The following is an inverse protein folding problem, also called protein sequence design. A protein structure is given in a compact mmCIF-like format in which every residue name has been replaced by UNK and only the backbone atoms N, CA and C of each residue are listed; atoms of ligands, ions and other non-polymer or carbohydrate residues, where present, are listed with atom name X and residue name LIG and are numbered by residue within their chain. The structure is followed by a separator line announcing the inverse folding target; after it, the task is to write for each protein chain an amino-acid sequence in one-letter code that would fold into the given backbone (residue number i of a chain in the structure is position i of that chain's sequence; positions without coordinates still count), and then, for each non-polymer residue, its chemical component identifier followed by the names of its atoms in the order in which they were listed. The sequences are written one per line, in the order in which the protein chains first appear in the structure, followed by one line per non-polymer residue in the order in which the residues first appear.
data_IF_426440907074
#
_entry.id   IF_426440907074
#
_cell.length_a   1.000
_cell.length_b   1.000
_cell.length_c   1.000
_cell.angle_alpha   90.00
_cell.angle_beta   90.00
_cell.angle_gamma   90.00
#
_symmetry.space_group_name_H-M   'P 1'
#
loop_
_entity.id
_entity.type
_entity.pdbx_description
1 polymer ?
#
# COMPACT_ATOMS: atom_id res chain seq x y z
N UNK A 1 -40.62 -8.59 15.20
CA UNK A 1 -39.60 -9.81 15.04
C UNK A 1 -39.58 -9.08 13.50
N UNK A 2 -38.36 -8.57 12.47
CA UNK A 2 -38.05 -8.37 11.68
C UNK A 2 -37.21 -9.66 10.71
N UNK A 3 -37.84 -10.28 10.36
CA UNK A 3 -37.19 -11.26 9.27
C UNK A 3 -36.99 -10.86 7.72
N UNK A 4 -35.84 -10.43 7.74
CA UNK A 4 -35.43 -9.86 6.13
C UNK A 4 -35.67 -11.08 5.45
N UNK A 5 -36.54 -10.94 4.13
CA UNK A 5 -36.75 -12.03 3.35
C UNK A 5 -35.75 -12.93 2.90
N UNK A 6 -35.72 -13.89 3.00
CA UNK A 6 -34.29 -14.65 2.42
C UNK A 6 -34.97 -15.18 1.03
N UNK A 7 -34.22 -14.95 -0.03
CA UNK A 7 -34.86 -15.55 -1.36
C UNK A 7 -34.60 -17.33 -1.32
N UNK A 8 -35.79 -17.45 -1.72
CA UNK A 8 -36.11 -19.17 -2.23
C UNK A 8 -34.67 -19.69 -2.94
N UNK A 9 -33.45 -20.37 -1.88
CA UNK A 9 -32.64 -20.44 -2.75
C UNK A 9 -33.32 -22.22 -3.32
N UNK A 10 -34.64 -22.15 -3.97
CA UNK A 10 -34.61 -23.52 -4.86
C UNK A 10 -33.63 -23.79 -6.01
N UNK A 11 -33.81 -24.82 -5.44
CA UNK A 11 -32.84 -26.09 -6.07
C UNK A 11 -31.61 -25.99 -7.11
N UNK A 12 -31.09 -24.74 -7.31
CA UNK A 12 -29.87 -24.21 -7.96
C UNK A 12 -29.01 -24.37 -7.15
N UNK A 13 -27.82 -25.60 -6.61
CA UNK A 13 -26.93 -25.12 -5.45
C UNK A 13 -25.65 -24.52 -5.97
N UNK A 14 -25.71 -23.43 -7.46
CA UNK A 14 -24.41 -23.02 -7.65
C UNK A 14 -24.85 -21.62 -7.28
N UNK A 15 -23.73 -21.38 -6.08
CA UNK A 15 -23.19 -20.24 -5.39
C UNK A 15 -23.23 -19.13 -6.90
N UNK A 16 -23.27 -18.17 -7.25
CA UNK A 16 -22.87 -17.24 -8.38
C UNK A 16 -21.38 -17.04 -7.91
N UNK A 17 -20.52 -17.55 -8.48
CA UNK A 17 -19.04 -17.28 -7.93
C UNK A 17 -19.20 -15.66 -9.21
N UNK A 18 -18.37 -14.62 -8.60
CA UNK A 18 -17.65 -13.45 -9.19
C UNK A 18 -16.41 -14.07 -9.29
N UNK A 19 -15.87 -14.31 -10.69
CA UNK A 19 -14.38 -14.39 -11.15
C UNK A 19 -13.41 -13.30 -10.90
N UNK A 20 -12.50 -13.38 -9.68
CA UNK A 20 -11.78 -12.72 -9.39
C UNK A 20 -10.34 -12.59 -10.05
N UNK A 21 -9.85 -12.04 -10.30
CA UNK A 21 -8.10 -12.14 -11.13
C UNK A 21 -7.55 -12.05 -9.55
N UNK A 22 -7.78 -11.78 -8.65
CA UNK A 22 -6.92 -11.27 -7.14
C UNK A 22 -6.68 -12.86 -6.46
N UNK A 23 -5.44 -12.62 -6.11
CA UNK A 23 -4.50 -13.59 -5.24
C UNK A 23 -5.78 -13.77 -3.23
N UNK A 24 -6.29 -14.86 -3.53
CA UNK A 24 -7.30 -15.15 -2.47
C UNK A 24 -6.72 -14.69 -1.05
N UNK A 25 -5.40 -14.66 -1.01
CA UNK A 25 -4.82 -14.19 0.42
C UNK A 25 -4.96 -12.60 -0.06
N UNK A 26 -5.13 -11.68 -0.62
CA UNK A 26 -4.82 -9.98 -1.13
C UNK A 26 -6.17 -10.04 -0.65
N UNK A 27 -6.99 -10.63 -1.28
CA UNK A 27 -8.76 -10.70 -1.34
C UNK A 27 -9.44 -11.11 0.09
N UNK A 28 -9.00 -12.24 0.78
CA UNK A 28 -8.62 -12.28 2.20
C UNK A 28 -8.51 -10.58 3.36
N UNK A 29 -7.37 -10.24 2.73
CA UNK A 29 -6.81 -9.06 3.64
C UNK A 29 -7.93 -8.19 3.55
N UNK A 30 -8.51 -7.50 2.00
CA UNK A 30 -9.43 -6.92 1.76
C UNK A 30 -10.28 -6.61 2.75
N UNK A 31 -11.20 -8.32 2.95
CA UNK A 31 -12.21 -8.43 3.26
C UNK A 31 -12.55 -8.08 4.51
N UNK A 32 -11.47 -8.98 5.24
CA UNK A 32 -10.85 -8.86 6.63
C UNK A 32 -10.92 -7.39 7.03
N UNK A 33 -10.56 -6.38 6.28
CA UNK A 33 -10.53 -5.28 6.53
C UNK A 33 -11.33 -4.51 6.11
N UNK A 34 -12.70 -4.71 5.98
CA UNK A 34 -13.82 -3.91 5.84
C UNK A 34 -15.13 -4.22 6.83
N UNK A 35 -14.89 -6.03 7.03
CA UNK A 35 -15.95 -6.67 7.71
C UNK A 35 -14.66 -7.03 9.16
N UNK A 36 -14.52 -6.06 9.87
CA UNK A 36 -13.17 -6.50 11.20
C UNK A 36 -13.74 -7.47 12.32
N UNK A 37 -14.11 -8.73 12.24
CA UNK A 37 -14.17 -10.04 12.58
C UNK A 37 -13.63 -10.13 13.62
N UNK A 38 -11.92 -9.93 13.42
CA UNK A 38 -10.69 -9.86 13.45
C UNK A 38 -9.90 -8.76 13.51
N UNK A 39 -8.92 -8.10 14.53
CA UNK A 39 -8.04 -7.16 14.38
C UNK A 39 -6.97 -7.84 14.12
N UNK A 40 -6.88 -7.01 12.23
CA UNK A 40 -5.66 -7.05 11.62
C UNK A 40 -4.43 -6.80 11.65
N UNK A 41 -3.88 -8.09 11.91
CA UNK A 41 -2.17 -7.28 12.93
C UNK A 41 -1.27 -7.35 11.44
N UNK A 42 -0.59 -6.31 10.96
CA UNK A 42 -0.19 -5.46 9.83
C UNK A 42 1.31 -5.71 9.92
N UNK A 43 1.67 -6.03 11.18
CA UNK A 43 3.67 -5.86 11.64
C UNK A 43 4.50 -6.74 10.66
N UNK A 44 3.71 -7.65 10.22
CA UNK A 44 4.55 -8.80 9.52
C UNK A 44 4.90 -9.28 8.19
N UNK A 45 3.84 -8.08 7.21
CA UNK A 45 3.86 -8.12 5.98
C UNK A 45 5.17 -7.15 5.33
N UNK A 46 5.62 -8.11 4.05
CA UNK A 46 6.63 -7.46 3.46
C UNK A 46 6.41 -6.32 2.88
N UNK A 47 7.34 -5.41 2.97
CA UNK A 47 6.86 -4.31 1.75
C UNK A 47 6.44 -4.73 0.40
N UNK A 48 6.86 -5.43 -0.64
CA UNK A 48 6.37 -6.40 -1.81
C UNK A 48 4.58 -6.51 -1.81
N UNK A 49 4.40 -6.91 -0.16
CA UNK A 49 3.35 -7.75 -0.44
C UNK A 49 2.28 -6.50 0.47
N UNK A 50 2.30 -5.72 0.84
CA UNK A 50 1.86 -4.35 0.99
C UNK A 50 1.86 -3.32 -0.30
N UNK A 51 2.47 -3.64 -1.44
CA UNK A 51 2.29 -2.97 -2.96
C UNK A 51 1.20 -3.68 -2.93
N UNK A 52 1.26 -4.79 -2.94
CA UNK A 52 0.40 -5.60 -4.33
C UNK A 52 -0.80 -5.52 -3.17
N UNK A 53 -1.32 -4.97 -2.17
CA UNK A 53 -2.39 -4.98 -1.59
C UNK A 53 -3.01 -3.36 -1.69
N UNK A 54 -2.03 -2.98 -1.89
CA UNK A 54 -2.29 -1.38 -2.46
C UNK A 54 -2.76 -1.34 -3.51
N UNK A 55 -2.61 -2.18 -4.50
CA UNK A 55 -3.07 -2.08 -6.52
C UNK A 55 -4.59 -2.67 -5.85
N UNK A 56 -4.42 -4.09 -5.21
CA UNK A 56 -5.70 -4.51 -4.73
C UNK A 56 -6.48 -3.72 -4.95
N UNK A 57 -6.72 -3.07 -3.17
CA UNK A 57 -7.29 -2.33 -2.27
C UNK A 57 -7.41 -0.78 -3.38
N UNK A 58 -6.87 -0.67 -4.20
CA UNK A 58 -7.24 0.71 -4.84
C UNK A 58 -8.26 -0.01 -6.72
N UNK A 59 -7.80 -1.16 -6.45
CA UNK A 59 -9.00 -1.64 -8.20
C UNK A 59 -9.91 -2.06 -7.47
N UNK A 60 -10.77 -2.40 -6.07
CA UNK A 60 -11.23 -2.71 -5.69
C UNK A 60 -12.20 -1.16 -4.58
N UNK A 61 -11.57 -0.69 -4.81
CA UNK A 61 -12.01 1.25 -4.38
C UNK A 61 -12.40 1.13 -2.55
N UNK A 62 -11.32 0.37 -1.59
CA UNK A 62 -11.49 -0.07 -0.70
C UNK A 62 -10.67 1.17 0.26
N UNK A 63 -11.36 2.28 0.52
CA UNK A 63 -10.39 3.22 1.05
C UNK A 63 -10.12 2.79 2.28
N UNK A 64 -10.63 2.42 3.27
CA UNK A 64 -10.27 1.83 4.92
C UNK A 64 -8.95 1.31 4.43
N UNK A 65 -8.96 -0.01 3.65
CA UNK A 65 -7.28 -0.65 3.39
C UNK A 65 -6.50 -0.06 2.94
N UNK A 66 -6.59 1.20 2.21
CA UNK A 66 -5.26 2.07 1.19
C UNK A 66 -5.10 2.87 2.47
N UNK A 67 -5.72 3.41 3.45
CA UNK A 67 -5.28 4.31 4.29
C UNK A 67 -4.66 3.32 5.62
N UNK A 68 -5.06 1.94 5.91
CA UNK A 68 -4.91 1.12 7.31
C UNK A 68 -3.10 0.78 6.24
N UNK A 69 -2.66 0.27 4.62
CA UNK A 69 -1.74 0.13 4.26
C UNK A 69 -1.05 1.23 3.92
N UNK A 70 -1.42 2.60 4.00
CA UNK A 70 -0.54 3.90 3.95
C UNK A 70 0.51 3.89 5.55
N UNK A 71 -0.46 4.19 6.67
CA UNK A 71 -0.02 3.71 7.98
C UNK A 71 1.37 2.93 7.82
N UNK A 72 1.00 1.85 7.58
CA UNK A 72 1.77 0.78 7.72
C UNK A 72 3.14 0.28 6.66
N UNK A 73 2.72 0.74 5.83
CA UNK A 73 3.91 1.02 4.60
C UNK A 73 5.07 2.26 5.34
N UNK A 74 4.99 3.41 5.89
CA UNK A 74 5.16 4.28 6.72
C UNK A 74 6.49 3.50 7.39
N UNK A 75 6.05 2.72 8.47
CA UNK A 75 7.10 1.70 9.27
C UNK A 75 7.50 1.03 8.35
N UNK A 76 7.26 0.42 7.60
CA UNK A 76 7.96 -0.59 7.22
C UNK A 76 9.47 0.35 6.06
N UNK A 77 8.64 1.30 5.92
CA UNK A 77 9.62 2.22 4.42
C UNK A 77 10.88 2.89 6.03
N UNK A 78 10.69 3.10 6.99
CA UNK A 78 11.62 3.44 7.49
C UNK A 78 12.44 2.18 8.44
N UNK A 79 11.98 0.74 8.03
CA UNK A 79 12.48 -0.52 8.54
C UNK A 79 13.64 -0.78 7.13
N UNK A 80 13.18 -0.39 6.19
CA UNK A 80 13.62 -1.00 4.79
C UNK A 80 15.49 -0.57 4.59
N UNK A 81 16.36 -1.94 4.66
CA UNK A 81 17.20 -1.67 4.79
C UNK A 81 18.02 -0.67 3.28
N UNK A 82 17.43 -1.09 2.29
CA UNK A 82 17.95 -0.32 0.75
C UNK A 82 17.32 0.76 0.79
N UNK A 83 18.30 2.18 0.97
CA UNK A 83 17.87 3.67 1.16
C UNK A 83 17.67 3.92 0.23
N UNK A 84 17.82 3.37 -1.54
CA UNK A 84 17.45 3.97 -2.34
C UNK A 84 15.98 3.59 -2.85
N UNK A 85 15.46 2.05 -2.23
CA UNK A 85 14.13 1.56 -2.52
C UNK A 85 12.88 2.17 -1.85
N UNK A 86 13.54 2.95 -0.28
CA UNK A 86 12.52 3.52 0.41
C UNK A 86 12.04 4.67 -0.07
N UNK A 87 12.48 5.32 -0.52
CA UNK A 87 12.34 6.97 -1.29
C UNK A 87 10.90 6.38 -2.47
N UNK A 88 11.45 5.57 -3.23
CA UNK A 88 10.84 5.64 -4.25
C UNK A 88 9.66 4.72 -4.40
N UNK A 89 9.53 3.78 -3.35
CA UNK A 89 8.27 3.22 -2.59
C UNK A 89 6.90 4.23 -2.18
N UNK A 90 7.95 4.81 -1.28
CA UNK A 90 6.76 6.06 -1.01
C UNK A 90 6.41 7.00 -1.74
N UNK A 91 7.04 7.26 -2.62
CA UNK A 91 6.41 8.55 -4.16
C UNK A 91 5.69 7.76 -4.54
N UNK A 92 5.99 6.25 -4.61
CA UNK A 92 4.56 5.74 -5.08
C UNK A 92 3.03 5.29 -4.76
N UNK A 93 3.29 4.67 -3.36
CA UNK A 93 2.55 4.15 -2.56
C UNK A 93 2.22 5.04 -1.01
N UNK A 94 2.97 5.95 -0.58
CA UNK A 94 3.00 5.76 0.94
C UNK A 94 2.61 7.85 0.81
N UNK A 95 2.36 7.98 2.27
CA UNK A 95 1.90 9.94 2.44
C UNK A 95 3.12 10.50 2.44
N UNK A 96 3.67 11.44 2.34
CA UNK A 96 4.38 12.58 2.16
C UNK A 96 5.06 12.26 3.22
N UNK A 97 4.59 12.02 4.42
CA UNK A 97 5.49 12.23 6.05
C UNK A 97 6.58 10.94 5.58
N UNK A 98 6.05 9.56 5.44
CA UNK A 98 6.67 8.81 5.58
C UNK A 98 7.92 9.54 4.01
N UNK A 99 7.92 9.48 3.25
CA UNK A 99 8.34 9.76 2.34
C UNK A 99 9.81 10.72 2.64
N UNK A 100 9.32 11.53 3.52
CA UNK A 100 10.48 13.08 4.27
C UNK A 100 11.09 12.04 5.23
N UNK A 101 10.10 11.19 5.76
CA UNK A 101 11.09 10.35 7.07
C UNK A 101 12.33 9.26 6.00
N UNK A 102 12.22 8.87 5.12
CA UNK A 102 12.87 7.76 4.35
C UNK A 102 14.08 8.96 3.85
N UNK A 103 13.93 9.69 3.53
CA UNK A 103 14.90 10.88 2.00
C UNK A 103 16.21 11.48 3.60
N UNK A 104 15.13 11.86 4.67
CA UNK A 104 15.95 12.30 5.79
C UNK A 104 17.14 11.11 6.06
N UNK A 105 16.84 9.85 6.33
CA UNK A 105 17.41 8.87 6.83
C UNK A 105 18.45 8.38 5.61
N UNK A 106 18.27 8.32 4.26
CA UNK A 106 20.04 8.70 3.44
C UNK A 106 20.75 9.27 3.53
N UNK A 107 19.75 10.63 4.14
CA UNK A 107 20.83 12.10 4.07
C UNK A 107 22.06 11.70 5.32
N UNK A 108 21.50 11.03 6.22
CA UNK A 108 21.86 10.75 7.30
C UNK A 108 23.06 9.90 7.07
N UNK A 109 23.09 8.53 6.38
CA UNK A 109 23.65 7.40 6.29
C UNK A 109 24.96 7.52 5.57
N UNK A 110 25.08 8.97 5.03
CA UNK A 110 25.82 9.05 4.10
C UNK A 110 26.78 10.37 4.35
N UNK A 111 27.04 10.58 5.90
CA UNK A 111 28.49 11.36 5.99
C UNK A 111 29.88 10.88 6.30
N UNK A 112 29.96 10.70 4.21
CA UNK A 112 31.42 10.30 4.47
C UNK A 112 31.75 10.87 3.38
N UNK A 113 31.09 11.34 2.85
CA UNK A 113 32.00 12.52 1.09
C UNK A 113 30.49 13.38 1.00
N UNK A 114 30.59 14.69 0.48
CA UNK A 114 30.50 15.53 -0.30
C UNK A 114 30.97 15.73 -1.46
N UNK A 115 30.44 14.41 -2.45
CA UNK A 115 30.85 14.75 -3.89
C UNK A 115 30.17 13.84 -4.38
N UNK A 116 29.19 14.76 -5.41
CA UNK A 116 29.04 14.53 -6.31
C UNK A 116 27.55 13.42 -6.96
N UNK A 117 26.60 12.89 -5.80
CA UNK A 117 25.23 13.08 -5.93
C UNK A 117 24.46 13.89 -5.07
N UNK A 118 23.99 14.20 -5.95
CA UNK A 118 23.09 15.48 -5.37
C UNK A 118 21.81 15.14 -4.34
N UNK A 119 21.87 15.42 -3.35
CA UNK A 119 21.26 15.30 -2.36
C UNK A 119 20.09 14.64 -2.35
N UNK A 120 19.85 13.47 -1.22
CA UNK A 120 18.61 12.38 -1.41
C UNK A 120 16.87 13.42 -1.52
N UNK A 121 17.14 13.96 -0.82
CA UNK A 121 15.90 15.33 -1.23
C UNK A 121 15.81 16.11 -2.74
N UNK A 122 17.21 15.98 -3.47
CA UNK A 122 16.84 16.77 -4.82
C UNK A 122 16.82 15.51 -5.42
N UNK A 123 17.27 14.17 -5.48
CA UNK A 123 16.70 13.20 -5.94
C UNK A 123 15.13 12.76 -5.89
N UNK A 124 14.80 13.08 -4.59
CA UNK A 124 13.22 13.03 -4.38
C UNK A 124 12.65 14.05 -5.13
N UNK A 125 12.81 15.52 -5.16
CA UNK A 125 12.12 16.20 -6.10
C UNK A 125 11.77 15.84 -7.19
N UNK A 126 13.04 14.89 -8.07
CA UNK A 126 13.04 14.88 -9.54
C UNK A 126 12.34 13.55 -9.64
N UNK A 127 12.04 12.64 -8.96
CA UNK A 127 10.83 11.84 -8.63
C UNK A 127 9.28 12.39 -8.26
N UNK A 128 9.54 13.17 -7.70
CA UNK A 128 8.11 14.43 -7.62
C UNK A 128 7.62 14.72 -8.80
N UNK A 129 8.62 15.60 -9.63
CA UNK A 129 8.42 16.12 -10.88
C UNK A 129 8.03 14.97 -11.92
N UNK A 130 8.86 13.86 -12.04
CA UNK A 130 8.15 12.86 -13.04
C UNK A 130 7.29 12.09 -12.81
N UNK A 131 7.20 12.09 -11.39
CA UNK A 131 5.23 11.54 -11.36
C UNK A 131 4.22 12.86 -11.69
N UNK A 132 4.71 14.01 -11.45
CA UNK A 132 3.68 15.13 -11.98
C UNK A 132 3.41 15.12 -13.46
N UNK A 133 4.77 14.52 -14.20
CA UNK A 133 4.21 14.74 -16.01
C UNK A 133 3.77 13.52 -16.32
N UNK A 134 3.66 12.33 -15.36
CA UNK A 134 2.95 11.38 -16.39
C UNK A 134 1.50 11.07 -15.85
N UNK A 135 1.04 12.25 -15.46
CA UNK A 135 -0.43 12.29 -15.83
C UNK A 135 -1.11 12.70 -17.36
N UNK A 136 -0.94 12.22 -18.53
CA UNK A 136 -1.60 12.54 -19.11
C UNK A 136 -3.22 11.82 -19.29
N UNK A 137 -4.41 12.47 -19.29
CA UNK A 137 -5.81 11.29 -19.62
C UNK A 137 -6.34 10.50 -18.63
#
# INVERSE_FOLDING_TARGET
MFSLPQPDLGGRSEIPGIPMDEEVASLDFVLRSICPIERLVIASISIEHAQKLFEVAKKLDVECTIQLLRTSLTQLLVAEPNPLRSPAIGVRYGPKEGQRAAARRFSSDKMGHPSRVGSALQYFHLLEECKGRRRPG
#
